data_IF_243799842382
#
_entry.id   IF_243799842382
#
_cell.length_a   1.000
_cell.length_b   1.000
_cell.length_c   1.000
_cell.angle_alpha   90.00
_cell.angle_beta   90.00
_cell.angle_gamma   90.00
#
_symmetry.space_group_name_H-M   'P 1'
#
loop_
_entity.id
_entity.type
_entity.pdbx_description
1 polymer ?
#
# COMPACT_ATOMS: atom_id res chain seq x y z
N UNK A 1 10.46 -7.47 6.15
CA UNK A 1 10.18 -7.09 4.63
C UNK A 1 10.70 -6.38 4.28
N UNK A 2 11.95 -5.84 3.57
CA UNK A 2 12.67 -4.59 3.04
C UNK A 2 11.74 -4.19 1.45
N UNK A 3 10.97 -2.92 1.41
CA UNK A 3 10.35 -2.23 0.65
C UNK A 3 11.51 -1.32 0.11
N UNK A 4 11.49 -1.51 -1.28
CA UNK A 4 12.46 -0.57 -2.11
C UNK A 4 11.02 -0.95 -3.79
N UNK A 5 10.37 -0.31 -3.87
CA UNK A 5 9.53 -0.54 -5.11
C UNK A 5 8.29 0.72 -5.77
N UNK A 6 8.34 0.95 -7.07
CA UNK A 6 7.74 1.73 -7.27
C UNK A 6 6.10 1.03 -7.41
N UNK A 7 6.32 -0.25 -6.97
CA UNK A 7 4.69 -1.10 -7.62
C UNK A 7 4.89 -1.76 -8.56
N UNK A 8 3.62 -2.41 -8.84
CA UNK A 8 3.90 -3.29 -10.20
C UNK A 8 2.20 -3.88 -10.24
N UNK A 9 2.72 -5.10 -10.40
CA UNK A 9 1.12 -6.07 -10.70
C UNK A 9 0.72 -6.32 -9.25
N UNK A 10 -0.84 -5.89 -9.12
CA UNK A 10 -2.18 -5.98 -8.60
C UNK A 10 -2.21 -7.45 -8.18
N UNK A 11 -1.98 -8.24 -9.18
CA UNK A 11 -2.26 -9.82 -8.45
C UNK A 11 -1.06 -10.39 -8.03
N UNK A 12 0.42 -10.00 -8.37
CA UNK A 12 1.57 -10.43 -7.75
C UNK A 12 1.66 -10.19 -6.09
N UNK A 13 1.18 -8.61 -6.42
CA UNK A 13 1.27 -7.92 -4.77
C UNK A 13 -0.19 -8.77 -3.79
N UNK A 14 -0.89 -8.92 -4.10
CA UNK A 14 -1.40 -9.33 -3.29
C UNK A 14 -1.00 -10.98 -3.27
N UNK A 15 -0.88 -11.68 -3.52
CA UNK A 15 -0.18 -12.62 -3.52
C UNK A 15 0.77 -12.76 -2.35
N UNK A 16 1.60 -11.06 -2.42
CA UNK A 16 2.58 -11.54 -1.25
C UNK A 16 1.65 -10.83 0.20
N UNK A 17 1.06 -10.10 -0.56
CA UNK A 17 -0.18 -9.72 0.64
C UNK A 17 -0.49 -10.67 1.55
N UNK A 18 -1.15 -11.37 1.12
CA UNK A 18 -2.32 -12.70 1.62
C UNK A 18 -1.27 -13.54 2.16
N UNK A 19 0.06 -13.92 1.81
CA UNK A 19 1.33 -14.74 2.37
C UNK A 19 1.39 -14.35 3.65
N UNK A 20 1.70 -12.45 3.61
CA UNK A 20 2.21 -12.08 5.09
C UNK A 20 1.15 -12.00 6.12
N UNK A 21 -0.43 -12.02 5.33
CA UNK A 21 -1.39 -12.28 6.63
C UNK A 21 -1.34 -13.74 7.07
N UNK A 22 -1.44 -14.69 5.73
CA UNK A 22 -1.26 -16.48 6.66
C UNK A 22 -0.08 -16.92 7.39
N UNK A 23 1.05 -16.07 7.13
CA UNK A 23 1.78 -16.93 8.07
C UNK A 23 1.90 -16.80 9.50
N UNK A 24 2.21 -17.34 10.72
CA UNK A 24 2.24 -17.25 12.12
C UNK A 24 3.15 -16.11 12.22
N UNK A 25 4.37 -15.96 11.71
CA UNK A 25 5.43 -15.19 12.02
C UNK A 25 4.69 -13.91 11.72
N UNK A 26 4.59 -12.50 12.78
CA UNK A 26 4.80 -11.08 12.50
C UNK A 26 5.39 -10.50 11.12
N UNK A 27 5.14 -9.72 9.93
CA UNK A 27 6.03 -9.46 9.51
C UNK A 27 6.29 -8.54 9.39
N UNK A 28 7.48 -7.64 9.77
CA UNK A 28 8.14 -6.25 9.96
C UNK A 28 7.90 -5.50 8.82
N UNK A 29 7.99 -4.78 8.16
CA UNK A 29 8.11 -4.38 7.05
C UNK A 29 8.87 -2.56 7.23
N UNK A 30 9.81 -2.72 6.07
CA UNK A 30 10.65 -1.05 6.33
C UNK A 30 10.59 -0.61 5.14
N UNK A 31 10.28 0.17 4.52
CA UNK A 31 10.72 1.37 3.16
C UNK A 31 11.89 1.72 3.18
N UNK A 32 12.63 1.42 2.23
CA UNK A 32 14.01 1.99 1.60
C UNK A 32 13.55 2.52 0.42
N UNK A 33 14.00 4.07 0.27
CA UNK A 33 14.11 4.45 -0.80
C UNK A 33 12.68 4.80 -1.53
N UNK A 34 11.91 4.03 -1.41
CA UNK A 34 9.94 4.25 -1.99
C UNK A 34 9.46 3.06 -1.67
N UNK A 35 7.94 3.29 -1.62
CA UNK A 35 7.17 2.17 -1.53
C UNK A 35 5.98 2.84 -1.87
N UNK A 36 5.63 2.71 -3.29
CA UNK A 36 4.74 3.46 -4.46
C UNK A 36 4.09 1.96 -4.63
N UNK A 37 2.33 2.38 -4.18
CA UNK A 37 0.98 1.91 -5.24
C UNK A 37 1.10 0.44 -4.28
N UNK A 38 1.55 -0.79 -4.88
CA UNK A 38 1.30 -1.92 -4.13
C UNK A 38 2.11 -2.39 -3.31
N UNK A 39 3.81 -1.35 -3.37
CA UNK A 39 4.78 -1.17 -2.65
C UNK A 39 4.45 -0.62 -1.55
N UNK A 40 3.62 0.92 -1.18
CA UNK A 40 3.01 1.00 -0.33
C UNK A 40 1.60 -0.15 0.48
N UNK A 41 1.13 -0.16 -0.29
CA UNK A 41 0.00 -1.27 0.31
C UNK A 41 0.64 -2.51 1.07
N UNK A 42 2.10 -2.88 0.90
CA UNK A 42 3.16 -4.03 1.51
C UNK A 42 3.19 -3.12 2.43
N UNK A 43 3.90 -2.37 2.50
CA UNK A 43 4.16 -1.68 3.64
C UNK A 43 3.32 -1.69 4.88
N UNK A 44 1.89 -0.80 4.52
CA UNK A 44 1.10 -0.91 5.73
C UNK A 44 0.70 -2.04 5.62
N UNK A 45 0.54 -3.00 5.22
CA UNK A 45 0.37 -4.61 5.37
C UNK A 45 1.29 -5.41 6.36
N UNK A 46 2.46 -4.80 6.98
CA UNK A 46 2.99 -5.46 7.97
C UNK A 46 2.43 -5.48 9.53
N UNK A 47 3.01 -6.04 10.41
CA UNK A 47 2.17 -6.17 11.37
C UNK A 47 2.37 -4.66 11.99
N UNK A 48 1.08 -4.48 13.03
CA UNK A 48 1.28 -3.23 13.55
C UNK A 48 2.28 -2.87 14.75
N UNK A 49 2.94 -1.93 14.92
CA UNK A 49 3.90 -1.35 15.54
C UNK A 49 5.32 -2.01 15.21
N UNK A 50 5.29 -2.73 14.13
CA UNK A 50 6.59 -3.24 13.39
C UNK A 50 6.46 -2.80 11.35
N UNK A 51 5.93 -1.60 11.33
CA UNK A 51 6.44 -1.11 10.54
C UNK A 51 7.56 0.19 10.48
N UNK A 52 8.05 0.30 9.54
CA UNK A 52 9.07 1.23 9.76
C UNK A 52 9.61 1.85 8.10
N UNK A 53 10.39 2.92 7.97
CA UNK A 53 10.69 3.85 6.74
C UNK A 53 11.89 4.20 7.57
N UNK A 54 12.67 4.42 6.77
CA UNK A 54 14.06 5.17 6.79
C UNK A 54 14.24 6.61 6.30
N UNK A 55 15.24 7.63 7.44
CA UNK A 55 14.84 8.93 7.14
C UNK A 55 14.60 10.36 5.40
N UNK A 56 14.74 9.37 4.34
CA UNK A 56 14.97 9.91 2.94
C UNK A 56 13.58 9.08 1.98
N UNK A 57 13.22 8.54 2.91
CA UNK A 57 12.27 7.39 2.09
C UNK A 57 10.88 7.97 1.39
N UNK A 58 10.43 7.77 0.66
CA UNK A 58 9.21 8.30 0.20
C UNK A 58 8.05 7.19 -0.08
N UNK A 59 6.50 7.59 0.35
CA UNK A 59 5.75 6.76 0.20
C UNK A 59 4.75 7.45 -0.65
N UNK A 60 3.87 6.50 -1.71
CA UNK A 60 3.01 7.17 -2.44
C UNK A 60 1.60 6.41 -2.41
N UNK A 61 0.76 6.46 -2.13
CA UNK A 61 -0.77 6.02 -2.64
C UNK A 61 -1.24 6.59 -3.60
N UNK A 62 -1.93 5.17 -4.36
CA UNK A 62 -2.95 5.68 -5.32
C UNK A 62 -3.84 4.53 -5.88
N UNK A 63 -4.69 4.72 -6.37
CA UNK A 63 -5.66 3.84 -6.93
C UNK A 63 -5.16 3.35 -8.52
N UNK A 64 -5.35 1.91 -8.81
CA UNK A 64 -4.81 1.12 -9.33
C UNK A 64 -5.54 1.98 -11.10
N UNK A 65 -4.49 2.12 -12.01
CA UNK A 65 -4.96 2.45 -13.40
C UNK A 65 -5.30 1.16 -13.87
N UNK A 66 -6.51 2.04 -14.60
CA UNK A 66 -7.30 0.95 -15.66
C UNK A 66 -7.53 1.39 -17.22
N UNK A 67 -7.56 0.35 -17.86
CA UNK A 67 -8.01 0.71 -19.18
C UNK A 67 -7.80 -0.20 -19.41
N UNK A 68 -9.09 -0.43 -20.77
CA UNK A 68 -8.71 -1.28 -21.63
C UNK A 68 -9.76 -1.15 -22.76
N UNK A 69 -9.16 -1.97 -24.01
CA UNK A 69 -9.59 -1.39 -25.63
C UNK A 69 -10.72 -2.98 -25.88
N UNK A 70 -11.65 -2.91 -26.56
CA UNK A 70 -11.80 -4.32 -27.03
C UNK A 70 -13.58 -4.05 -27.00
N UNK A 71 -14.25 -4.59 -27.51
CA UNK A 71 -15.71 -4.78 -27.91
C UNK A 71 -16.45 -4.59 -26.27
N UNK A 72 -17.85 -3.63 -26.72
CA UNK A 72 -18.56 -2.41 -25.43
C UNK A 72 -18.38 -3.97 -24.36
N UNK A 73 -18.92 -5.20 -24.52
CA UNK A 73 -19.41 -6.09 -22.72
C UNK A 73 -18.41 -6.69 -22.76
N UNK A 74 -17.04 -6.99 -23.68
CA UNK A 74 -15.72 -7.03 -22.98
C UNK A 74 -15.32 -5.70 -21.59
N UNK A 75 -15.26 -4.41 -22.31
CA UNK A 75 -14.71 -3.25 -21.75
C UNK A 75 -15.52 -3.32 -20.74
N UNK A 76 -17.41 -3.25 -20.27
CA UNK A 76 -17.74 -3.50 -19.12
C UNK A 76 -17.70 -4.23 -17.95
N UNK A 77 -16.96 -5.93 -18.80
CA UNK A 77 -16.94 -6.87 -17.51
C UNK A 77 -15.28 -6.00 -17.42
N UNK A 78 -14.35 -5.67 -17.39
CA UNK A 78 -13.32 -5.37 -17.08
C UNK A 78 -12.96 -4.17 -16.52
N UNK A 79 -13.81 -3.16 -16.86
CA UNK A 79 -14.43 -2.00 -15.47
C UNK A 79 -14.86 -2.57 -14.69
N UNK A 80 -15.73 -3.55 -14.39
CA UNK A 80 -16.48 -4.41 -13.33
C UNK A 80 -15.37 -4.47 -12.33
N UNK A 81 -14.45 -5.39 -12.98
CA UNK A 81 -13.02 -6.01 -12.38
C UNK A 81 -12.14 -4.85 -11.38
N UNK A 82 -12.14 -4.17 -12.33
CA UNK A 82 -11.17 -2.92 -11.87
C UNK A 82 -11.70 -2.07 -10.69
N UNK A 83 -12.76 -1.83 -10.57
CA UNK A 83 -13.30 -1.32 -9.41
C UNK A 83 -13.85 -2.31 -8.42
N UNK A 84 -14.12 -3.57 -8.67
CA UNK A 84 -13.66 -4.28 -7.17
C UNK A 84 -12.86 -4.23 -7.01
N UNK A 85 -11.71 -4.55 -7.64
CA UNK A 85 -9.96 -4.25 -7.05
C UNK A 85 -9.87 -3.16 -6.19
N UNK A 86 -10.10 -1.90 -6.73
CA UNK A 86 -9.51 -0.61 -6.28
C UNK A 86 -10.48 -0.44 -5.00
N UNK A 87 -11.25 -0.99 -4.62
CA UNK A 87 -12.82 -1.13 -3.77
C UNK A 87 -11.71 -2.29 -2.69
N UNK A 88 -11.19 -3.51 -3.32
CA UNK A 88 -10.84 -4.51 -2.21
C UNK A 88 -9.28 -4.06 -1.53
N UNK A 89 -8.31 -3.13 -2.46
CA UNK A 89 -7.40 -2.08 -2.17
C UNK A 89 -7.67 -1.27 -0.89
N UNK A 90 -8.21 -0.24 -1.23
CA UNK A 90 -8.97 0.80 -0.52
C UNK A 90 -9.51 -0.06 1.06
N UNK A 91 -10.18 -0.73 0.83
CA UNK A 91 -10.53 -1.70 2.10
C UNK A 91 -9.59 -2.32 2.84
N UNK A 92 -8.16 -2.93 2.27
CA UNK A 92 -6.58 -2.99 3.01
C UNK A 92 -6.38 -1.90 3.35
N UNK A 93 -5.73 -0.45 2.67
CA UNK A 93 -5.27 0.04 3.62
C UNK A 93 -6.24 1.09 4.81
N UNK A 94 -7.92 0.81 4.48
CA UNK A 94 -8.13 1.49 5.39
C UNK A 94 -8.01 0.60 6.88
N UNK A 95 -8.16 -0.85 6.40
CA UNK A 95 -7.78 -1.69 7.90
C UNK A 95 -6.68 -1.48 8.65
N UNK A 96 -5.44 -1.25 8.13
CA UNK A 96 -4.34 -1.09 7.72
C UNK A 96 -3.74 0.17 8.99
N UNK A 97 -4.53 1.62 8.18
CA UNK A 97 -4.19 2.77 8.60
C UNK A 97 -4.92 3.45 9.67
N UNK A 98 -6.09 2.44 9.47
CA UNK A 98 -7.28 3.20 10.47
C UNK A 98 -7.85 4.79 10.17
N UNK A 99 -7.51 4.57 8.83
CA UNK A 99 -8.59 5.81 7.95
C UNK A 99 -9.79 5.07 7.81
N UNK A 100 -10.91 5.77 7.78
CA UNK A 100 -12.35 5.49 7.00
C UNK A 100 -12.40 5.29 5.40
N UNK A 101 -12.15 4.18 4.97
CA UNK A 101 -12.56 3.89 3.70
C UNK A 101 -13.33 5.19 2.42
N UNK A 102 -13.72 6.42 2.86
CA UNK A 102 -14.42 6.78 2.12
C UNK A 102 -12.62 8.23 2.16
N UNK A 103 -12.26 7.88 3.34
CA UNK A 103 -11.02 8.94 3.26
C UNK A 103 -10.06 8.45 2.32
N UNK A 104 -9.77 7.11 2.32
CA UNK A 104 -8.76 6.48 1.77
C UNK A 104 -9.05 6.40 0.15
N UNK A 105 -10.74 6.41 -0.28
CA UNK A 105 -10.91 6.50 -1.90
C UNK A 105 -10.81 7.73 -2.16
N UNK A 106 -10.56 8.65 -1.26
CA UNK A 106 -10.61 10.57 -2.11
C UNK A 106 -9.07 10.62 -1.65
N UNK A 107 -8.27 10.23 -1.06
CA UNK A 107 -6.72 10.51 -0.93
C UNK A 107 -5.70 9.81 -1.87
N UNK A 108 -6.46 8.56 -2.32
CA UNK A 108 -6.16 8.10 -3.43
C UNK A 108 -6.59 7.86 -4.85
N UNK A 109 -7.32 9.08 -4.96
CA UNK A 109 -7.95 9.46 -6.50
C UNK A 109 -6.81 10.38 -7.52
N UNK A 110 -5.92 10.88 -6.88
CA UNK A 110 -4.46 11.02 -7.41
C UNK A 110 -3.47 10.23 -6.52
N UNK A 111 -1.93 10.56 -7.35
CA UNK A 111 -1.09 10.11 -6.66
C UNK A 111 -0.61 10.64 -5.37
N UNK A 112 -0.68 10.37 -4.31
CA UNK A 112 -0.54 11.14 -2.96
C UNK A 112 0.70 10.57 -2.31
N UNK A 113 1.81 11.73 -2.48
CA UNK A 113 2.89 11.33 -1.88
C UNK A 113 3.13 11.93 -0.21
N UNK A 114 3.82 11.00 0.60
CA UNK A 114 4.27 11.08 1.97
C UNK A 114 5.57 10.68 2.16
N UNK A 115 6.04 11.67 3.27
CA UNK A 115 7.22 11.90 3.66
C UNK A 115 6.83 10.90 4.98
N UNK A 116 7.90 9.95 5.60
CA UNK A 116 8.00 9.63 6.51
C UNK A 116 7.18 10.24 8.10
N UNK A 117 6.79 11.23 8.43
CA UNK A 117 6.47 11.71 9.24
C UNK A 117 5.07 12.15 9.01
N UNK A 118 4.54 12.06 7.58
CA UNK A 118 3.22 12.45 6.89
C UNK A 118 2.77 10.99 7.00
N UNK A 119 3.47 9.68 6.44
CA UNK A 119 3.00 8.22 6.30
C UNK A 119 2.75 7.75 8.16
N UNK A 120 3.81 7.92 9.21
CA UNK A 120 3.25 8.38 10.15
C UNK A 120 2.11 8.50 11.02
N UNK A 121 1.78 9.93 10.53
CA UNK A 121 0.59 10.71 11.05
C UNK A 121 -0.72 9.83 10.06
N UNK A 122 -0.99 9.21 8.96
CA UNK A 122 -1.71 8.81 8.19
C UNK A 122 -2.24 7.51 8.50
N UNK A 123 -1.10 7.11 9.19
CA UNK A 123 -1.23 5.25 9.54
C UNK A 123 -0.50 4.73 8.71
N UNK A 124 -0.02 4.72 7.90
CA UNK A 124 1.01 4.07 6.66
C UNK A 124 1.59 3.52 7.56
N UNK A 125 2.54 3.90 8.04
CA UNK A 125 3.59 3.08 9.09
C UNK A 125 3.16 3.50 10.42
N UNK A 126 4.27 2.63 11.65
CA UNK A 126 4.42 2.95 12.80
C UNK A 126 5.39 4.29 13.10
N UNK A 127 6.49 3.83 12.61
CA UNK A 127 7.86 4.96 12.89
C UNK A 127 8.57 5.00 11.65
N UNK A 128 9.29 5.75 11.84
CA UNK A 128 10.20 6.40 11.29
C UNK A 128 11.51 6.34 11.90
N UNK A 129 12.44 5.21 11.55
CA UNK A 129 13.78 4.93 11.98
C UNK A 129 14.72 6.13 11.82
N UNK A 130 15.28 7.01 12.05
CA UNK A 130 16.05 7.77 11.88
C UNK A 130 17.87 7.32 12.37
N UNK A 131 18.02 6.33 13.50
CA UNK A 131 19.27 6.23 13.68
C UNK A 131 19.22 4.78 14.07
N UNK A 132 20.46 3.89 13.95
CA UNK A 132 20.57 2.28 14.43
C UNK A 132 20.17 2.56 16.15
N UNK A 133 19.24 1.63 16.38
CA UNK A 133 19.13 1.57 17.45
C UNK A 133 20.37 1.46 18.05
N UNK A 134 20.89 1.72 19.71
CA UNK A 134 21.67 1.70 20.03
C UNK A 134 21.91 0.62 21.55
N UNK A 135 21.92 -0.90 21.07
CA UNK A 135 21.98 -1.87 21.44
C UNK A 135 23.19 -2.17 23.02
#
# INVERSE_FOLDING_TARGET
>A
MYINSPGGSVTAGMSIYDTMQFIKPDVSTVCLGQAASMGALLLAGGAQGKRFCLPHSRMMIHQPLGGYQGQASDIEIHTKEILNIRHKLNRILADHTGQDIDTIAKDTDRDNFMDGEQAVAYGLIDEMLEKRPVS
#
